data_IF_732316235116
#
_entry.id   IF_732316235116
#
_cell.length_a   1.000
_cell.length_b   1.000
_cell.length_c   1.000
_cell.angle_alpha   90.00
_cell.angle_beta   90.00
_cell.angle_gamma   90.00
#
_symmetry.space_group_name_H-M   'P 1'
#
loop_
_entity.id
_entity.type
_entity.pdbx_description
1 polymer ?
#
# COMPACT_ATOMS: atom_id res chain seq x y z
N UNK A 1 5.77 0.53 -14.96
CA UNK A 1 5.10 1.27 -15.58
C UNK A 1 3.58 1.31 -15.24
N UNK A 2 2.78 1.77 -14.60
CA UNK A 2 1.22 1.55 -13.77
C UNK A 2 0.59 2.76 -15.25
N UNK A 3 -0.47 2.58 -15.88
CA UNK A 3 -0.99 3.34 -16.24
C UNK A 3 -2.92 2.72 -16.54
N UNK A 4 -3.16 3.66 -15.70
CA UNK A 4 -4.85 3.20 -15.63
C UNK A 4 -5.96 4.23 -16.82
N UNK A 5 -6.93 3.79 -16.76
CA UNK A 5 -7.83 4.94 -17.31
C UNK A 5 -8.57 5.24 -16.61
N UNK A 6 -8.54 6.50 -16.47
CA UNK A 6 -9.31 8.00 -15.73
C UNK A 6 -10.90 7.55 -15.97
N UNK A 7 -11.79 8.28 -15.03
CA UNK A 7 -12.89 8.34 -15.90
C UNK A 7 -13.83 9.11 -16.63
N UNK A 8 -12.89 10.06 -17.02
CA UNK A 8 -13.28 11.30 -18.10
C UNK A 8 -12.43 10.65 -19.71
N UNK A 9 -12.93 10.34 -20.46
CA UNK A 9 -12.38 10.27 -21.58
C UNK A 9 -11.22 11.30 -22.25
N UNK A 10 -10.13 10.41 -23.09
CA UNK A 10 -8.83 10.90 -22.87
C UNK A 10 -7.76 11.11 -21.70
N UNK A 11 -8.17 10.84 -20.16
CA UNK A 11 -7.52 10.99 -18.95
C UNK A 11 -7.05 9.60 -18.94
N UNK A 12 -5.55 9.52 -18.10
CA UNK A 12 -5.14 8.48 -17.47
C UNK A 12 -4.91 8.79 -16.12
N UNK A 13 -4.41 8.01 -15.43
CA UNK A 13 -4.05 7.69 -14.04
C UNK A 13 -2.74 7.17 -14.30
N UNK A 14 -1.16 7.68 -13.79
CA UNK A 14 -0.23 7.43 -13.51
C UNK A 14 0.83 7.44 -12.54
N UNK A 15 0.55 5.81 -11.96
CA UNK A 15 1.44 5.80 -10.88
C UNK A 15 2.69 5.18 -11.18
N UNK A 16 3.32 6.18 -10.89
CA UNK A 16 4.77 5.82 -11.28
C UNK A 16 5.71 6.61 -10.24
N UNK A 17 5.72 7.81 -9.81
CA UNK A 17 6.50 8.00 -8.91
C UNK A 17 6.49 7.33 -7.68
N UNK A 18 8.03 7.48 -7.09
CA UNK A 18 8.36 6.69 -6.26
C UNK A 18 9.83 7.23 -5.17
N UNK A 19 10.09 7.40 -4.12
CA UNK A 19 11.21 7.17 -3.54
C UNK A 19 11.09 6.79 -2.39
N UNK A 20 12.66 6.17 -2.29
CA UNK A 20 12.99 5.55 -0.98
C UNK A 20 14.04 6.02 -0.35
N UNK A 21 14.28 5.29 1.04
CA UNK A 21 15.08 6.32 2.31
C UNK A 21 14.42 7.12 3.13
N UNK A 22 13.08 6.83 3.18
CA UNK A 22 12.20 8.17 4.00
C UNK A 22 11.69 7.72 4.78
N UNK A 23 12.28 8.79 6.24
CA UNK A 23 10.87 8.18 7.00
C UNK A 23 10.25 9.21 6.87
N UNK A 24 9.13 8.35 6.68
CA UNK A 24 7.51 8.83 6.76
C UNK A 24 6.72 9.69 8.23
N UNK A 25 7.81 9.52 9.32
CA UNK A 25 7.59 9.89 10.29
C UNK A 25 8.31 11.42 10.52
N UNK A 26 9.09 12.04 9.43
CA UNK A 26 9.80 12.91 9.70
C UNK A 26 8.97 14.04 8.74
N UNK A 27 8.59 14.90 8.72
CA UNK A 27 7.88 16.07 8.00
C UNK A 27 9.49 16.48 6.90
N UNK A 28 10.53 16.98 7.31
CA UNK A 28 11.66 16.99 6.66
C UNK A 28 11.42 16.03 5.58
N UNK A 29 11.79 14.62 5.92
CA UNK A 29 11.50 13.52 4.97
C UNK A 29 10.86 13.73 3.85
N UNK A 30 9.06 14.28 4.44
CA UNK A 30 7.86 14.23 3.85
C UNK A 30 8.04 15.12 2.60
N UNK A 31 8.22 16.48 3.13
CA UNK A 31 8.69 17.52 2.22
C UNK A 31 10.15 16.94 0.81
N UNK A 32 11.18 16.62 1.38
CA UNK A 32 11.85 15.94 0.25
C UNK A 32 11.17 14.78 -0.58
N UNK A 33 10.36 13.81 -0.13
CA UNK A 33 10.10 12.77 -1.24
C UNK A 33 8.82 13.60 -1.66
N UNK A 34 7.59 14.72 -1.31
CA UNK A 34 7.30 15.48 -2.30
C UNK A 34 7.54 16.18 -3.19
N UNK A 35 8.87 16.68 -2.74
CA UNK A 35 10.47 17.78 -4.03
C UNK A 35 10.33 16.47 -5.09
N UNK A 36 10.97 15.51 -4.53
CA UNK A 36 11.41 14.16 -5.92
C UNK A 36 10.40 13.86 -6.20
N UNK A 37 9.30 13.80 -5.96
CA UNK A 37 8.48 13.02 -6.57
C UNK A 37 7.45 13.88 -7.98
N UNK A 38 7.56 15.20 -7.47
CA UNK A 38 7.27 16.33 -8.23
C UNK A 38 7.99 16.46 -9.47
N UNK A 39 9.61 16.56 -9.14
CA UNK A 39 10.35 16.40 -10.51
C UNK A 39 10.69 15.06 -11.64
N UNK A 40 10.34 14.04 -10.30
CA UNK A 40 9.97 13.09 -11.10
C UNK A 40 8.79 12.87 -12.06
N UNK A 41 7.78 13.59 -12.10
CA UNK A 41 6.38 14.05 -12.79
C UNK A 41 6.90 14.57 -13.99
N UNK A 42 7.80 15.47 -14.00
CA UNK A 42 7.77 16.30 -15.24
C UNK A 42 8.83 15.59 -15.98
N UNK A 43 9.65 14.14 -15.39
CA UNK A 43 10.20 13.65 -16.39
C UNK A 43 9.68 12.50 -16.83
N UNK A 44 8.68 12.03 -16.02
CA UNK A 44 7.57 11.20 -16.90
C UNK A 44 6.63 11.31 -18.03
N UNK A 45 6.31 12.82 -17.69
CA UNK A 45 5.79 13.43 -19.17
C UNK A 45 6.39 13.66 -20.14
N UNK A 46 7.83 14.26 -20.25
CA UNK A 46 8.72 13.96 -21.22
C UNK A 46 8.55 13.24 -21.63
N UNK A 47 9.05 11.76 -20.64
CA UNK A 47 9.27 10.28 -21.51
C UNK A 47 7.95 10.08 -22.19
N UNK A 48 6.74 10.16 -21.61
CA UNK A 48 5.57 9.65 -22.23
C UNK A 48 5.12 10.13 -23.82
N UNK A 49 5.48 11.74 -23.66
CA UNK A 49 5.62 12.42 -24.86
C UNK A 49 6.44 11.75 -26.07
N UNK A 50 7.67 11.86 -25.79
CA UNK A 50 9.01 11.12 -26.59
C UNK A 50 9.06 9.31 -26.81
N UNK A 51 8.31 8.83 -26.46
CA UNK A 51 8.23 7.52 -26.06
C UNK A 51 6.82 6.58 -26.03
N UNK A 52 5.82 7.24 -25.71
CA UNK A 52 4.68 6.66 -25.56
C UNK A 52 3.95 6.76 -26.69
N UNK A 53 3.74 5.99 -28.13
CA UNK A 53 2.76 6.31 -29.09
C UNK A 53 1.22 6.70 -28.52
N UNK A 54 0.72 8.13 -28.64
CA UNK A 54 -0.78 8.34 -28.39
C UNK A 54 -0.27 9.39 -27.29
N UNK A 55 0.69 9.39 -26.83
CA UNK A 55 0.94 10.78 -25.46
C UNK A 55 2.11 11.61 -25.79
N UNK A 56 1.91 12.15 -26.89
CA UNK A 56 2.84 12.86 -27.86
C UNK A 56 2.43 14.95 -26.99
N UNK A 57 1.14 14.93 -26.75
CA UNK A 57 0.31 15.99 -27.27
C UNK A 57 0.28 15.63 -24.91
N UNK A 58 0.21 14.88 -24.17
CA UNK A 58 0.17 14.34 -22.99
C UNK A 58 0.55 15.59 -21.65
N UNK A 59 -0.28 16.00 -21.17
CA UNK A 59 0.28 17.29 -19.89
C UNK A 59 -0.34 16.53 -18.86
N UNK A 60 -0.16 16.90 -17.56
CA UNK A 60 -0.49 17.13 -16.26
C UNK A 60 -1.72 17.76 -16.18
N UNK A 61 -3.31 17.16 -15.69
CA UNK A 61 -4.62 17.79 -15.64
C UNK A 61 -4.30 17.83 -13.97
N UNK A 62 -3.89 16.92 -13.03
CA UNK A 62 -3.60 17.22 -11.67
C UNK A 62 -2.45 16.09 -11.25
N UNK A 63 -2.32 16.42 -9.95
CA UNK A 63 -1.08 15.20 -8.87
C UNK A 63 -1.95 14.87 -7.76
N UNK A 64 -2.06 14.10 -7.37
CA UNK A 64 -1.97 13.92 -5.63
C UNK A 64 -1.76 15.00 -4.82
N UNK A 65 -2.19 15.48 -3.46
CA UNK A 65 -2.33 16.66 -2.83
C UNK A 65 -1.13 16.16 -1.97
N UNK A 66 -0.50 14.96 -1.72
CA UNK A 66 0.48 14.68 -0.54
C UNK A 66 1.00 13.19 -1.42
N UNK A 67 2.76 13.09 -1.01
CA UNK A 67 2.88 11.59 -1.23
C UNK A 67 2.12 10.44 -0.55
N UNK A 68 2.10 9.58 -1.02
CA UNK A 68 1.56 8.62 -0.61
C UNK A 68 2.13 7.47 -0.06
N UNK A 69 2.73 7.62 1.48
CA UNK A 69 3.30 6.85 2.78
C UNK A 69 2.79 5.13 2.52
N UNK A 70 3.62 4.31 2.55
CA UNK A 70 3.21 3.21 2.40
C UNK A 70 2.90 2.80 3.77
N UNK A 71 3.83 2.99 4.45
CA UNK A 71 4.13 1.52 5.98
C UNK A 71 5.30 3.05 6.51
N UNK A 72 4.92 2.53 8.30
CA UNK A 72 5.63 3.74 8.92
C UNK A 72 5.48 3.15 10.28
N UNK A 73 4.26 3.28 10.80
CA UNK A 73 4.59 3.04 12.02
C UNK A 73 3.03 2.42 12.72
N UNK A 74 3.42 0.61 12.94
CA UNK A 74 2.46 -0.01 13.57
C UNK A 74 2.23 -0.27 15.18
N UNK A 75 0.67 -0.21 15.51
CA UNK A 75 0.79 -0.46 17.36
C UNK A 75 1.28 -1.57 17.69
N UNK A 76 1.42 -2.09 18.65
CA UNK A 76 1.09 -4.11 19.10
C UNK A 76 0.02 -4.19 19.91
N UNK A 77 -0.45 -4.86 18.66
CA UNK A 77 -2.05 -5.61 19.02
C UNK A 77 -1.81 -7.00 19.96
N UNK A 78 -2.82 -7.67 20.18
CA UNK A 78 -3.08 -8.66 20.84
C UNK A 78 -2.60 -9.88 19.55
N UNK A 79 -2.92 -9.64 18.74
CA UNK A 79 -2.12 -10.39 17.77
C UNK A 79 -1.25 -9.74 16.16
N UNK A 80 -0.28 -9.99 16.21
CA UNK A 80 0.47 -9.77 15.05
C UNK A 80 0.28 -10.68 13.96
N UNK A 81 -0.96 -10.24 12.74
CA UNK A 81 -1.08 -11.09 11.47
C UNK A 81 0.17 -11.29 10.71
N UNK A 82 0.62 -12.43 10.83
CA UNK A 82 1.75 -13.03 9.92
C UNK A 82 1.92 -13.13 8.22
N UNK A 83 2.95 -13.75 7.19
CA UNK A 83 2.47 -13.75 6.31
C UNK A 83 2.28 -15.19 5.96
N UNK A 84 2.58 -16.12 6.90
CA UNK A 84 2.22 -17.36 7.10
C UNK A 84 0.45 -17.84 7.26
N UNK A 85 0.02 -16.97 7.69
CA UNK A 85 -1.52 -16.76 8.32
C UNK A 85 -1.62 -16.48 6.87
N UNK A 86 -1.48 -15.21 5.60
CA UNK A 86 -1.87 -15.01 4.68
C UNK A 86 -1.74 -16.07 3.60
N UNK A 87 -0.72 -17.08 3.42
CA UNK A 87 -0.67 -17.83 2.45
C UNK A 87 -1.20 -18.87 2.94
N UNK A 88 -1.49 -19.17 4.13
CA UNK A 88 -2.04 -20.72 4.27
C UNK A 88 -3.52 -20.11 4.14
N UNK A 89 -3.86 -19.10 4.33
CA UNK A 89 -5.34 -18.79 4.13
C UNK A 89 -6.33 -18.93 5.14
N UNK A 90 -5.89 -18.35 6.57
CA UNK A 90 -5.95 -19.19 7.84
C UNK A 90 -7.23 -17.96 7.99
N UNK A 91 -8.46 -18.56 8.25
CA UNK A 91 -9.57 -18.13 8.45
C UNK A 91 -9.43 -18.41 10.39
N UNK A 92 -9.68 -17.09 11.10
CA UNK A 92 -9.51 -16.64 12.68
C UNK A 92 -11.34 -16.91 12.63
N UNK A 93 -11.67 -17.08 14.24
CA UNK A 93 -13.02 -17.23 14.78
C UNK A 93 -13.65 -15.82 15.22
N UNK A 94 -12.71 -15.22 15.59
CA UNK A 94 -12.50 -13.56 16.02
C UNK A 94 -12.72 -12.71 14.56
N UNK A 95 -12.59 -12.96 13.51
CA UNK A 95 -12.84 -12.53 12.15
C UNK A 95 -13.14 -10.90 12.22
N UNK A 96 -12.36 -10.17 11.49
CA UNK A 96 -13.18 -8.37 11.39
C UNK A 96 -13.17 -8.29 9.94
N UNK A 97 -12.71 -8.60 9.20
CA UNK A 97 -11.95 -8.25 7.73
C UNK A 97 -12.27 -9.99 7.42
N UNK A 98 -12.97 -10.62 6.56
CA UNK A 98 -12.75 -11.57 5.49
C UNK A 98 -13.27 -11.49 4.27
N UNK A 99 -12.51 -12.81 3.61
CA UNK A 99 -12.19 -12.90 2.16
C UNK A 99 -11.27 -12.01 1.39
N UNK A 100 -10.54 -11.72 2.19
CA UNK A 100 -9.21 -10.71 1.89
C UNK A 100 -8.05 -11.74 0.97
N UNK A 101 -7.82 -11.56 -0.08
CA UNK A 101 -7.23 -12.02 -1.51
C UNK A 101 -6.24 -10.21 -1.61
N UNK A 102 -5.16 -10.57 -2.15
CA UNK A 102 -4.29 -9.52 -2.82
C UNK A 102 -3.04 -10.58 -2.72
N UNK A 103 -2.12 -9.70 -3.74
CA UNK A 103 -0.28 -10.14 -3.86
C UNK A 103 0.40 -9.32 -2.57
N UNK A 104 1.34 -10.08 -2.28
CA UNK A 104 2.51 -9.35 -1.47
C UNK A 104 3.47 -8.80 -2.27
N UNK A 105 2.70 -7.43 -2.38
CA UNK A 105 3.22 -5.98 -3.10
C UNK A 105 4.73 -5.38 -2.26
N UNK A 106 5.44 -6.54 -1.97
CA UNK A 106 6.73 -5.15 -1.54
C UNK A 106 8.17 -5.23 -2.60
N UNK A 107 8.18 -3.46 -2.39
CA UNK A 107 9.09 -2.78 -2.74
C UNK A 107 10.61 -3.00 -2.78
N UNK A 108 11.16 -2.49 -3.81
CA UNK A 108 12.63 -2.82 -3.36
C UNK A 108 13.24 -1.24 -2.99
N UNK A 109 14.48 -1.88 -1.30
CA UNK A 109 14.79 -1.17 -1.02
C UNK A 109 15.83 -0.15 -1.56
N UNK A 110 16.17 -0.60 -2.75
CA UNK A 110 17.75 -0.64 -3.07
C UNK A 110 17.48 0.07 -4.62
N UNK A 111 16.35 0.43 -5.05
CA UNK A 111 16.37 0.94 -6.36
C UNK A 111 14.52 1.22 -7.15
N UNK A 112 14.40 1.33 -8.05
CA UNK A 112 12.65 1.52 -8.44
C UNK A 112 12.54 -0.24 -8.75
N UNK A 113 11.37 -0.42 -8.62
CA UNK A 113 10.61 -1.86 -9.13
C UNK A 113 10.55 -2.39 -7.54
N UNK A 114 9.75 -3.92 -7.95
CA UNK A 114 9.13 -4.60 -6.79
C UNK A 114 10.94 -5.42 -6.50
N UNK A 115 10.81 -5.79 -5.30
CA UNK A 115 12.16 -6.53 -4.58
C UNK A 115 12.77 -7.94 -5.19
N UNK A 116 13.93 -8.16 -5.53
CA UNK A 116 14.22 -9.50 -6.34
C UNK A 116 13.60 -10.72 -5.49
N UNK A 117 13.49 -10.80 -4.51
CA UNK A 117 13.30 -12.02 -3.50
C UNK A 117 11.78 -11.88 -2.82
N UNK A 118 11.36 -10.81 -4.20
CA UNK A 118 9.52 -10.22 -3.58
C UNK A 118 8.52 -11.30 -3.66
N UNK A 119 7.77 -11.21 -2.54
CA UNK A 119 6.34 -12.17 -2.51
C UNK A 119 5.81 -12.60 -3.41
N UNK A 120 5.75 -12.02 -4.43
CA UNK A 120 5.17 -12.25 -5.44
C UNK A 120 5.67 -13.23 -6.57
N UNK A 121 6.59 -13.36 -6.17
CA UNK A 121 7.29 -15.02 -7.21
C UNK A 121 6.88 -16.13 -6.19
N UNK A 122 7.25 -16.07 -4.62
CA UNK A 122 7.44 -17.06 -3.70
C UNK A 122 6.43 -17.19 -3.02
N UNK A 123 5.29 -16.38 -2.67
CA UNK A 123 4.65 -16.14 -1.79
C UNK A 123 3.08 -15.98 -2.37
N UNK A 124 2.25 -16.95 -2.98
CA UNK A 124 1.23 -16.60 -3.08
C UNK A 124 0.26 -17.47 -2.20
N UNK A 125 -1.00 -17.16 -1.67
CA UNK A 125 -2.00 -16.63 -0.51
C UNK A 125 -2.29 -18.64 -1.33
N UNK A 126 -2.93 -19.59 -0.86
CA UNK A 126 -3.90 -20.80 -0.85
C UNK A 126 -5.40 -20.22 -1.17
N UNK A 127 -5.23 -19.31 -0.98
CA UNK A 127 -6.96 -18.62 -1.07
C UNK A 127 -7.58 -17.30 -0.19
N UNK A 128 -8.55 -16.70 0.14
CA UNK A 128 -9.05 -15.91 0.50
C UNK A 128 -8.49 -16.12 2.28
N UNK A 129 -7.90 -15.05 3.00
CA UNK A 129 -8.08 -15.65 4.04
C UNK A 129 -8.66 -14.23 4.91
N UNK A 130 -8.62 -14.42 6.14
CA UNK A 130 -9.27 -13.47 7.54
C UNK A 130 -8.33 -12.20 8.18
N UNK A 131 -8.59 -11.49 8.79
CA UNK A 131 -8.09 -10.91 9.80
C UNK A 131 -8.33 -10.53 11.12
N UNK A 132 -8.16 -11.14 12.21
CA UNK A 132 -8.70 -11.50 13.47
C UNK A 132 -8.95 -9.99 14.11
N UNK A 133 -9.63 -9.88 14.99
CA UNK A 133 -10.14 -8.59 15.07
C UNK A 133 -9.01 -8.25 16.21
N UNK A 134 -8.49 -9.22 17.14
CA UNK A 134 -7.75 -8.94 18.24
C UNK A 134 -6.15 -8.29 17.41
N UNK A 135 -6.02 -8.12 15.82
CA UNK A 135 -4.96 -6.88 15.28
C UNK A 135 -4.92 -5.54 15.76
N UNK A 136 -6.67 -5.59 15.87
CA UNK A 136 -7.20 -3.69 15.94
C UNK A 136 -6.98 -3.68 17.63
N UNK A 137 -6.94 -4.28 17.94
CA UNK A 137 -6.96 -4.23 19.80
C UNK A 137 -5.59 -3.71 20.46
N UNK A 138 -4.77 -2.80 20.77
CA UNK A 138 -3.54 -2.46 21.46
C UNK A 138 -3.47 -3.19 22.64
N UNK A 139 -2.38 -3.81 22.98
CA UNK A 139 -1.92 -4.59 24.24
C UNK A 139 -1.90 -3.93 25.25
N UNK A 140 -1.88 -2.75 25.27
CA UNK A 140 -2.01 -1.74 26.33
C UNK A 140 -2.55 -0.64 26.88
N UNK A 141 -3.56 -0.71 26.00
CA UNK A 141 -4.91 0.52 25.96
C UNK A 141 -5.88 0.06 26.17
N UNK A 142 -6.68 0.00 26.68
CA UNK A 142 -8.53 -0.33 27.08
C UNK A 142 -9.34 0.60 26.24
N UNK A 143 -10.44 0.76 25.81
CA UNK A 143 -11.34 1.41 25.15
C UNK A 143 -10.94 1.85 23.76
N UNK A 144 -9.75 1.45 23.26
CA UNK A 144 -8.97 2.25 21.91
C UNK A 144 -9.40 0.59 21.00
N UNK A 145 -9.74 1.44 19.52
CA UNK A 145 -9.95 0.28 18.56
C UNK A 145 -9.08 1.33 17.27
N UNK A 146 -7.88 0.44 16.77
CA UNK A 146 -7.00 0.99 15.71
C UNK A 146 -7.76 -0.02 14.36
N UNK A 147 -7.83 0.70 13.00
CA UNK A 147 -7.79 0.11 11.68
C UNK A 147 -6.97 0.74 10.53
N UNK A 148 -6.89 0.11 9.61
CA UNK A 148 -6.18 0.64 8.49
C UNK A 148 -4.96 -0.16 8.28
N UNK A 149 -3.93 0.61 7.91
CA UNK A 149 -2.43 -0.13 7.69
C UNK A 149 -1.40 0.11 9.07
N UNK A 150 -2.32 0.86 9.84
CA UNK A 150 -1.38 0.52 11.03
C UNK A 150 -1.97 -0.80 12.31
N UNK A 151 -2.41 -1.23 11.48
CA UNK A 151 -2.71 -2.98 12.75
C UNK A 151 -1.65 -3.29 12.68
N UNK A 152 -1.73 -4.39 13.97
CA UNK A 152 -0.66 -5.53 14.01
C UNK A 152 -0.21 -6.01 13.04
N UNK A 153 1.21 -6.50 12.03
CA UNK A 153 1.52 -7.46 11.36
C UNK A 153 2.88 -6.99 10.64
N UNK A 154 3.26 -8.11 10.38
CA UNK A 154 4.64 -8.23 9.67
C UNK A 154 4.61 -7.36 8.77
N UNK A 155 5.91 -6.81 8.48
CA UNK A 155 6.08 -6.04 6.92
C UNK A 155 5.71 -6.72 5.82
N UNK A 156 5.79 -7.79 5.41
CA UNK A 156 5.42 -8.93 4.89
C UNK A 156 4.06 -8.93 4.56
N UNK A 157 3.32 -9.55 5.97
CA UNK A 157 2.15 -9.37 5.73
C UNK A 157 1.21 -7.82 5.49
N UNK A 158 2.03 -6.35 5.52
CA UNK A 158 1.69 -5.45 5.66
C UNK A 158 1.30 -5.05 4.43
N UNK A 159 2.76 -5.79 3.44
CA UNK A 159 2.35 -5.21 1.90
C UNK A 159 1.18 -6.29 1.07
N UNK A 160 0.48 -6.76 1.96
CA UNK A 160 -0.50 -7.53 1.47
C UNK A 160 -2.09 -6.57 2.05
N UNK A 161 -1.97 -6.59 3.07
CA UNK A 161 -3.49 -6.10 4.05
C UNK A 161 -3.65 -4.57 3.78
N UNK A 162 -2.24 -4.05 3.18
CA UNK A 162 -2.21 -2.73 3.47
C UNK A 162 -3.12 -1.68 2.38
N UNK A 163 -3.92 -2.57 1.36
CA UNK A 163 -4.65 -2.27 0.02
C UNK A 163 -5.67 -1.54 0.27
N UNK A 164 -6.17 -0.58 -0.34
CA UNK A 164 -7.47 -0.09 -0.05
C UNK A 164 -8.54 -0.55 0.47
N UNK A 165 -8.99 -1.47 -0.15
CA UNK A 165 -10.25 -2.53 -0.32
C UNK A 165 -10.28 -3.18 0.97
N UNK A 166 -8.73 -3.99 1.45
CA UNK A 166 -8.32 -4.80 2.62
C UNK A 166 -8.85 -3.81 3.61
N UNK A 167 -8.49 -2.07 3.45
CA UNK A 167 -8.21 -1.27 4.80
C UNK A 167 -9.81 -0.88 4.85
N UNK A 168 -10.52 -0.86 3.91
CA UNK A 168 -11.74 -0.64 3.96
C UNK A 168 -13.07 -1.34 4.86
N UNK A 169 -12.45 -2.81 4.09
CA UNK A 169 -13.02 -3.92 5.01
C UNK A 169 -12.61 -4.13 6.76
N UNK A 170 -11.65 -3.80 6.79
CA UNK A 170 -10.93 -3.42 8.09
C UNK A 170 -12.09 -2.09 9.26
N UNK A 171 -12.21 -1.56 8.15
CA UNK A 171 -12.29 -0.15 9.27
C UNK A 171 -14.08 -0.68 9.28
N UNK A 172 -14.76 -1.03 8.20
CA UNK A 172 -16.12 -1.55 8.13
C UNK A 172 -16.24 -1.82 9.71
N UNK A 173 -15.57 -3.03 9.85
CA UNK A 173 -16.08 -4.09 11.01
C UNK A 173 -15.46 -3.68 11.98
N UNK A 174 -14.25 -2.79 12.29
CA UNK A 174 -13.63 -1.98 13.10
C UNK A 174 -14.88 -1.03 13.69
N UNK A 175 -15.61 -0.17 12.98
CA UNK A 175 -16.61 0.66 13.48
C UNK A 175 -18.29 0.12 13.81
N UNK A 176 -18.29 -1.35 13.08
CA UNK A 176 -19.75 -1.55 13.48
C UNK A 176 -19.64 -2.41 14.92
#
# INVERSE_FOLDING_TARGET
MLLYPAPLPGEVCVNMTNVIGIDGTSVRDLTRAEIVCREQMVRIIRFLREFVPGYENCYAVTSASNVGVRETRHFKALYELTEFDIVEAKLFDDWIATRNLFNFDIHSLKGPGLDEHGAQHKFRSKGKYSIPFRCCIPQKLDGLLLSGRNIDGTHKAHSNFRVMPICLNIGQGVGT
#
